data_IF_071601492799
#
_entry.id   IF_071601492799
#
_cell.length_a   1.000
_cell.length_b   1.000
_cell.length_c   1.000
_cell.angle_alpha   90.00
_cell.angle_beta   90.00
_cell.angle_gamma   90.00
#
_symmetry.space_group_name_H-M   'P 1'
#
loop_
_entity.id
_entity.type
_entity.pdbx_description
1 polymer ?
#
# COMPACT_ATOMS: atom_id res chain seq x y z
N UNK A 1 -28.91 -59.47 3.93
CA UNK A 1 -27.94 -59.46 5.28
C UNK A 1 -27.77 -58.33 6.01
N UNK A 2 -28.17 -58.54 7.47
CA UNK A 2 -27.56 -57.55 8.50
C UNK A 2 -26.49 -56.72 8.44
N UNK A 3 -26.65 -55.32 7.94
CA UNK A 3 -24.96 -54.83 7.97
C UNK A 3 -24.54 -54.10 9.48
N UNK A 4 -23.57 -54.98 9.73
CA UNK A 4 -22.51 -54.64 11.08
C UNK A 4 -22.01 -53.27 10.79
N UNK A 5 -22.59 -52.43 12.12
CA UNK A 5 -22.23 -51.08 11.95
C UNK A 5 -20.72 -51.00 12.00
N UNK A 6 -19.62 -50.60 11.55
CA UNK A 6 -18.83 -49.95 11.42
C UNK A 6 -18.60 -48.48 11.93
N UNK A 7 -17.19 -47.65 11.73
CA UNK A 7 -17.31 -46.25 12.15
C UNK A 7 -16.85 -45.61 10.87
N UNK A 8 -16.77 -46.07 9.43
CA UNK A 8 -16.85 -45.96 8.24
C UNK A 8 -18.74 -45.33 8.07
N UNK A 9 -19.67 -46.43 8.61
CA UNK A 9 -20.60 -45.75 8.11
C UNK A 9 -21.77 -44.74 8.82
N UNK A 10 -20.58 -43.82 9.62
CA UNK A 10 -21.21 -43.01 10.61
C UNK A 10 -21.49 -41.50 9.92
N UNK A 11 -21.83 -40.67 9.39
CA UNK A 11 -21.74 -39.89 8.68
C UNK A 11 -22.45 -38.52 9.63
N UNK A 12 -21.41 -37.45 9.84
CA UNK A 12 -22.37 -36.16 10.47
C UNK A 12 -22.47 -35.49 9.79
N UNK A 13 -23.69 -34.74 10.75
CA UNK A 13 -24.68 -33.74 9.84
C UNK A 13 -24.56 -32.37 10.54
N UNK A 14 -24.57 -31.00 9.17
CA UNK A 14 -23.85 -30.01 9.56
C UNK A 14 -25.43 -28.81 9.21
N UNK A 15 -26.02 -28.65 9.51
CA UNK A 15 -27.55 -27.71 8.92
C UNK A 15 -26.97 -25.98 9.41
N UNK A 16 -28.28 -25.22 8.41
CA UNK A 16 -28.01 -23.77 8.33
C UNK A 16 -29.42 -23.78 8.58
N UNK A 17 -29.96 -23.01 9.38
CA UNK A 17 -31.92 -22.93 9.43
C UNK A 17 -31.61 -21.31 9.40
N UNK A 18 -31.86 -20.57 8.23
CA UNK A 18 -32.43 -19.34 7.70
C UNK A 18 -30.73 -18.95 7.27
N UNK A 19 -31.00 -18.18 6.61
CA UNK A 19 -30.02 -17.50 5.82
C UNK A 19 -28.77 -16.52 7.10
N UNK A 20 -29.41 -16.02 7.83
CA UNK A 20 -28.77 -15.44 9.45
C UNK A 20 -27.90 -16.23 10.18
N UNK A 21 -28.38 -17.85 10.37
CA UNK A 21 -27.29 -18.35 11.29
C UNK A 21 -26.17 -19.11 10.87
N UNK A 22 -25.11 -19.34 11.08
CA UNK A 22 -23.88 -19.97 10.95
C UNK A 22 -24.49 -21.81 11.25
N UNK A 23 -23.86 -22.10 10.00
CA UNK A 23 -23.83 -23.81 9.55
C UNK A 23 -23.36 -24.43 11.24
N UNK A 24 -23.75 -25.15 11.63
CA UNK A 24 -23.59 -26.19 12.94
C UNK A 24 -23.97 -27.39 12.62
N UNK A 25 -23.34 -28.29 13.53
CA UNK A 25 -23.41 -29.81 13.53
C UNK A 25 -24.45 -30.21 14.40
N UNK A 26 -25.66 -30.63 13.92
CA UNK A 26 -26.79 -31.08 14.20
C UNK A 26 -26.86 -32.30 14.94
N UNK A 27 -25.96 -33.26 14.72
CA UNK A 27 -25.97 -34.64 14.73
C UNK A 27 -25.57 -35.77 13.96
N UNK A 28 -25.61 -36.70 14.16
CA UNK A 28 -24.92 -37.82 13.12
C UNK A 28 -26.08 -39.14 12.49
N UNK A 29 -25.79 -39.51 11.71
CA UNK A 29 -26.41 -40.56 10.67
C UNK A 29 -25.72 -41.79 10.58
N UNK A 30 -26.25 -42.92 10.44
CA UNK A 30 -25.78 -44.17 9.89
C UNK A 30 -26.37 -44.29 8.52
N UNK A 31 -25.58 -44.52 7.76
CA UNK A 31 -25.84 -45.14 6.63
C UNK A 31 -24.60 -45.57 5.56
N UNK A 32 -25.11 -47.13 4.96
CA UNK A 32 -24.15 -47.71 4.17
C UNK A 32 -23.44 -47.27 2.69
N UNK A 33 -24.01 -46.26 2.08
CA UNK A 33 -24.20 -45.44 1.25
C UNK A 33 -23.87 -44.05 1.32
N UNK A 34 -23.25 -43.08 0.59
CA UNK A 34 -23.29 -41.72 0.35
C UNK A 34 -24.59 -41.02 0.43
N UNK A 35 -24.84 -41.24 -0.51
CA UNK A 35 -25.89 -40.76 -1.35
C UNK A 35 -27.66 -41.04 -0.38
N UNK A 36 -27.30 -42.04 -0.04
CA UNK A 36 -28.42 -42.50 1.29
C UNK A 36 -28.18 -41.48 2.06
N UNK A 37 -27.16 -41.67 2.96
CA UNK A 37 -26.53 -40.19 4.22
C UNK A 37 -27.51 -39.20 3.72
N UNK A 38 -26.96 -38.62 2.65
CA UNK A 38 -27.62 -37.36 2.32
C UNK A 38 -29.07 -36.93 2.85
N UNK A 39 -30.09 -38.15 1.70
CA UNK A 39 -31.41 -37.93 1.93
C UNK A 39 -32.20 -38.05 3.59
N UNK A 40 -31.09 -39.07 4.30
CA UNK A 40 -31.61 -39.41 5.70
C UNK A 40 -31.34 -38.43 6.57
N UNK A 41 -30.19 -37.42 6.08
CA UNK A 41 -30.11 -36.13 6.95
C UNK A 41 -31.13 -34.93 6.42
N UNK A 42 -31.28 -34.56 5.52
CA UNK A 42 -32.29 -34.38 5.29
C UNK A 42 -33.68 -34.70 5.83
N UNK A 43 -34.25 -35.33 5.91
CA UNK A 43 -35.54 -35.90 6.74
C UNK A 43 -35.39 -36.09 7.84
N UNK A 44 -34.26 -36.06 8.41
CA UNK A 44 -34.43 -36.12 9.99
C UNK A 44 -33.95 -34.96 10.55
N UNK A 45 -33.26 -34.25 9.91
CA UNK A 45 -32.81 -32.64 10.00
C UNK A 45 -33.58 -31.26 9.77
N UNK A 46 -34.01 -31.29 8.54
CA UNK A 46 -34.84 -30.76 7.72
C UNK A 46 -36.42 -30.23 8.11
N UNK A 47 -36.91 -30.99 8.84
CA UNK A 47 -38.52 -30.93 8.73
C UNK A 47 -39.03 -29.71 9.59
N UNK A 48 -38.77 -28.74 10.25
CA UNK A 48 -39.49 -27.73 11.03
C UNK A 48 -39.12 -26.37 10.36
N UNK A 49 -37.58 -26.47 9.88
CA UNK A 49 -37.26 -24.91 9.98
C UNK A 49 -36.42 -24.90 8.45
N UNK A 50 -36.76 -23.67 8.18
CA UNK A 50 -35.92 -23.21 6.57
C UNK A 50 -34.32 -23.74 6.35
N UNK A 51 -34.12 -24.32 6.24
CA UNK A 51 -32.67 -25.21 5.84
C UNK A 51 -32.07 -24.72 4.41
N UNK A 52 -31.51 -24.09 4.89
CA UNK A 52 -30.95 -23.08 3.86
C UNK A 52 -29.46 -24.05 3.30
N UNK A 53 -28.85 -24.70 4.00
CA UNK A 53 -27.51 -25.33 3.43
C UNK A 53 -27.65 -26.48 4.82
N UNK A 54 -26.83 -28.09 3.93
CA UNK A 54 -27.08 -29.16 4.56
C UNK A 54 -25.56 -29.71 3.75
N UNK A 55 -24.71 -29.83 5.28
CA UNK A 55 -23.38 -30.85 4.71
C UNK A 55 -23.60 -32.35 5.65
N UNK A 56 -23.25 -33.26 5.12
CA UNK A 56 -23.23 -35.04 5.53
C UNK A 56 -21.61 -34.77 5.01
N UNK A 57 -20.97 -35.26 5.98
CA UNK A 57 -19.37 -35.49 6.03
C UNK A 57 -19.39 -37.14 6.58
N UNK A 58 -18.80 -37.97 6.09
CA UNK A 58 -18.24 -39.41 6.96
C UNK A 58 -17.12 -39.05 7.97
N UNK A 59 -17.97 -39.56 9.24
CA UNK A 59 -16.88 -39.37 10.51
C UNK A 59 -15.73 -39.47 10.04
N UNK A 60 -14.93 -40.87 9.23
CA UNK A 60 -14.11 -41.71 9.37
C UNK A 60 -13.09 -40.87 8.05
N UNK A 61 -13.67 -39.62 7.38
CA UNK A 61 -13.24 -38.60 6.94
C UNK A 61 -12.81 -37.02 7.42
N UNK A 62 -13.21 -37.54 8.68
CA UNK A 62 -12.67 -36.10 9.66
C UNK A 62 -11.84 -36.18 10.26
N UNK A 63 -10.57 -35.02 10.59
CA UNK A 63 -9.68 -34.99 11.11
C UNK A 63 -10.31 -34.37 12.69
N UNK A 64 -9.90 -35.51 13.54
CA UNK A 64 -10.95 -35.55 15.07
C UNK A 64 -9.32 -35.38 16.13
N UNK A 65 -9.14 -34.52 16.77
CA UNK A 65 -8.24 -34.38 17.91
C UNK A 65 -8.57 -35.27 18.98
N UNK A 66 -7.74 -36.00 19.30
CA UNK A 66 -7.16 -36.67 20.31
C UNK A 66 -6.82 -35.99 21.96
N UNK A 67 -7.39 -36.83 22.71
CA UNK A 67 -7.20 -36.28 24.37
C UNK A 67 -5.81 -35.71 24.52
N UNK A 68 -4.71 -36.25 23.72
CA UNK A 68 -3.61 -35.28 24.19
C UNK A 68 -3.47 -33.79 23.51
N UNK A 69 -4.22 -33.46 21.87
CA UNK A 69 -4.50 -32.41 21.29
C UNK A 69 -5.31 -31.34 22.35
N UNK A 70 -6.00 -31.89 23.02
CA UNK A 70 -6.42 -30.73 23.90
C UNK A 70 -6.06 -29.40 24.31
N UNK A 71 -4.80 -29.67 25.06
CA UNK A 71 -4.42 -28.46 25.25
C UNK A 71 -3.00 -27.89 24.38
N UNK A 72 -3.17 -28.63 23.31
CA UNK A 72 -2.83 -27.67 21.61
C UNK A 72 -4.10 -26.60 21.24
N UNK A 73 -5.02 -27.00 21.58
CA UNK A 73 -6.53 -26.63 20.94
C UNK A 73 -6.94 -25.27 22.27
N UNK A 74 -6.67 -25.46 23.22
CA UNK A 74 -6.92 -24.22 24.39
C UNK A 74 -6.00 -23.45 24.63
N UNK A 75 -5.05 -23.43 23.58
CA UNK A 75 -4.09 -22.14 23.90
C UNK A 75 -4.82 -20.73 22.73
N UNK A 76 -5.18 -20.18 23.86
CA UNK A 76 -5.64 -18.98 24.07
C UNK A 76 -4.39 -18.59 22.75
N UNK A 77 -4.50 -17.18 21.35
CA UNK A 77 -3.27 -17.02 20.82
C UNK A 77 -3.37 -15.68 21.73
N UNK A 78 -1.87 -15.30 22.18
CA UNK A 78 -1.36 -13.91 22.70
C UNK A 78 -0.79 -13.01 21.57
N UNK A 79 -1.76 -13.17 20.28
CA UNK A 79 -1.73 -12.31 19.19
C UNK A 79 -2.91 -12.23 18.55
N UNK A 80 -3.45 -11.25 19.16
CA UNK A 80 -5.00 -11.20 18.81
C UNK A 80 -5.24 -10.97 16.98
N UNK A 81 -4.25 -10.33 16.56
CA UNK A 81 -3.89 -10.13 14.84
C UNK A 81 -4.07 -11.30 14.03
N UNK A 82 -3.55 -12.55 14.72
CA UNK A 82 -3.69 -14.16 13.93
C UNK A 82 -5.31 -14.62 14.30
N UNK A 83 -6.06 -14.25 14.45
CA UNK A 83 -7.67 -14.32 14.52
C UNK A 83 -8.17 -14.07 12.94
N UNK A 84 -8.80 -15.03 12.50
CA UNK A 84 -9.67 -14.30 11.21
C UNK A 84 -10.38 -13.50 11.58
N UNK A 85 -11.18 -13.39 12.19
CA UNK A 85 -12.02 -12.25 12.61
C UNK A 85 -11.69 -10.82 12.59
N UNK A 86 -9.87 -10.84 13.07
CA UNK A 86 -9.09 -9.34 13.94
C UNK A 86 -9.35 -8.44 12.70
N UNK A 87 -8.97 -8.65 11.01
CA UNK A 87 -8.47 -7.69 9.79
C UNK A 87 -10.38 -6.70 10.02
N UNK A 88 -11.52 -7.63 9.94
CA UNK A 88 -12.90 -7.18 9.40
C UNK A 88 -13.40 -6.24 10.20
N UNK A 89 -12.83 -6.45 11.40
CA UNK A 89 -13.74 -5.46 12.45
C UNK A 89 -12.59 -4.11 12.58
N UNK A 90 -11.29 -4.05 12.18
CA UNK A 90 -10.62 -2.83 12.02
C UNK A 90 -11.12 -2.05 10.92
N UNK A 91 -11.30 -2.97 9.22
CA UNK A 91 -12.06 -2.48 8.13
C UNK A 91 -13.12 -1.50 8.49
N UNK A 92 -14.28 -2.11 9.50
CA UNK A 92 -15.36 -1.21 10.19
C UNK A 92 -15.40 0.04 10.70
N UNK A 93 -14.22 -0.35 11.58
CA UNK A 93 -13.66 0.94 12.70
C UNK A 93 -12.87 2.04 11.73
N UNK A 94 -12.02 2.10 10.62
CA UNK A 94 -11.15 2.36 9.64
C UNK A 94 -12.58 3.64 8.94
N UNK A 95 -13.61 3.20 7.91
CA UNK A 95 -14.73 3.39 7.81
C UNK A 95 -15.07 4.73 8.29
N UNK A 96 -15.64 4.67 9.67
CA UNK A 96 -15.93 5.27 10.83
C UNK A 96 -15.04 6.08 11.36
N UNK A 97 -13.89 5.84 10.92
CA UNK A 97 -12.82 6.83 11.36
C UNK A 97 -11.96 7.66 10.53
N UNK A 98 -12.29 7.25 9.24
CA UNK A 98 -12.71 8.58 8.17
C UNK A 98 -13.40 9.63 8.19
N UNK A 99 -14.39 9.61 8.88
CA UNK A 99 -15.49 10.55 8.97
C UNK A 99 -15.20 11.26 10.14
N UNK A 100 -14.88 10.94 11.29
CA UNK A 100 -14.01 11.84 12.27
C UNK A 100 -12.85 11.99 11.94
N UNK A 101 -12.05 11.95 10.73
CA UNK A 101 -10.83 12.59 11.01
C UNK A 101 -11.23 14.12 9.90
N UNK A 102 -12.08 13.54 9.28
CA UNK A 102 -12.45 14.42 8.48
C UNK A 102 -13.18 15.92 9.19
N UNK A 103 -13.76 15.48 10.23
CA UNK A 103 -13.83 16.79 11.21
C UNK A 103 -13.04 17.38 12.01
N UNK A 104 -11.86 16.29 12.25
CA UNK A 104 -10.10 16.71 13.17
C UNK A 104 -10.00 17.63 12.40
N UNK A 105 -9.79 17.24 11.03
CA UNK A 105 -8.91 18.22 9.86
C UNK A 105 -9.32 19.72 9.61
N UNK A 106 -11.13 19.55 9.67
CA UNK A 106 -11.40 21.21 9.54
C UNK A 106 -11.10 22.08 10.81
N UNK A 107 -11.33 21.43 12.07
CA UNK A 107 -11.28 21.82 13.26
C UNK A 107 -9.59 22.42 13.32
N UNK A 108 -8.67 21.78 12.99
CA UNK A 108 -7.22 21.83 12.87
C UNK A 108 -6.69 22.88 12.02
N UNK A 109 -7.74 23.44 10.74
CA UNK A 109 -7.44 23.89 10.02
C UNK A 109 -7.56 25.74 10.63
N UNK A 110 -8.18 25.73 11.65
CA UNK A 110 -8.50 27.26 12.02
C UNK A 110 -7.70 27.53 13.15
N UNK A 111 -6.96 27.05 13.75
CA UNK A 111 -5.96 27.10 14.47
C UNK A 111 -4.44 27.57 14.17
N UNK A 112 -3.99 27.37 13.37
CA UNK A 112 -2.32 27.61 12.91
C UNK A 112 -1.84 28.72 11.76
N UNK A 113 -2.74 30.34 11.61
CA UNK A 113 -2.29 31.08 10.86
C UNK A 113 -1.03 31.59 11.64
N UNK A 114 0.30 31.25 11.61
CA UNK A 114 1.22 31.97 12.89
C UNK A 114 2.84 31.41 12.93
N UNK A 115 3.12 30.41 12.23
CA UNK A 115 4.34 29.80 12.48
C UNK A 115 5.27 30.53 11.11
N UNK A 116 6.24 31.12 11.38
CA UNK A 116 7.19 31.41 10.32
C UNK A 116 8.54 30.60 10.16
N UNK A 117 8.66 30.20 9.18
CA UNK A 117 9.60 29.33 8.52
C UNK A 117 10.31 29.60 7.37
N UNK A 118 11.63 29.89 7.26
CA UNK A 118 12.72 30.78 6.77
C UNK A 118 13.89 29.76 6.19
N UNK A 119 13.51 28.53 6.24
CA UNK A 119 14.54 27.49 5.70
C UNK A 119 14.92 27.36 3.87
N UNK A 120 13.80 27.88 3.61
CA UNK A 120 13.80 27.56 1.81
C UNK A 120 14.29 28.95 1.24
N UNK A 121 14.76 29.97 2.10
CA UNK A 121 14.69 31.39 1.54
C UNK A 121 16.55 31.38 1.42
N UNK A 122 17.52 30.66 2.07
CA UNK A 122 18.60 30.79 2.11
C UNK A 122 19.56 29.97 1.16
N UNK A 123 18.71 29.22 0.19
CA UNK A 123 19.65 28.76 -1.02
C UNK A 123 18.87 29.42 -2.22
N UNK A 124 19.76 30.67 -1.80
CA UNK A 124 20.34 31.72 -3.06
C UNK A 124 21.07 31.23 -4.21
N UNK A 125 20.71 30.97 -5.02
CA UNK A 125 21.18 30.96 -6.26
C UNK A 125 20.21 30.78 -7.67
N UNK A 126 19.61 31.72 -8.26
CA UNK A 126 19.36 32.15 -9.66
C UNK A 126 20.22 30.99 -10.35
N UNK A 127 19.73 29.89 -10.34
CA UNK A 127 20.23 28.75 -11.72
C UNK A 127 19.37 27.35 -11.42
N UNK A 128 19.57 26.72 -12.71
CA UNK A 128 18.71 25.40 -13.27
C UNK A 128 18.57 24.64 -12.11
N UNK A 129 16.67 24.25 -11.65
CA UNK A 129 17.25 23.64 -10.04
C UNK A 129 17.82 22.20 -10.34
N UNK A 130 18.11 22.00 -9.30
CA UNK A 130 19.41 21.19 -9.22
C UNK A 130 19.40 19.43 -9.23
N UNK A 131 19.58 18.68 -8.97
CA UNK A 131 19.90 17.13 -8.45
C UNK A 131 19.03 17.28 -7.55
N UNK A 132 19.68 18.32 -6.37
CA UNK A 132 19.54 18.42 -5.02
C UNK A 132 17.89 18.58 -4.82
N UNK A 133 17.44 19.71 -5.85
CA UNK A 133 15.75 20.09 -5.52
C UNK A 133 14.97 18.97 -5.52
N UNK A 134 15.78 17.99 -6.81
CA UNK A 134 14.59 16.71 -7.64
C UNK A 134 14.43 15.87 -6.53
N UNK A 135 15.70 16.09 -5.32
CA UNK A 135 15.93 14.87 -4.62
C UNK A 135 14.68 15.46 -3.10
N UNK A 136 14.83 16.16 -2.97
CA UNK A 136 13.59 17.10 -1.57
C UNK A 136 12.57 16.46 -2.33
N UNK A 137 12.22 16.76 -3.80
CA UNK A 137 10.63 16.53 -4.53
C UNK A 137 10.29 15.21 -4.32
N UNK A 138 10.99 14.19 -4.60
CA UNK A 138 11.03 13.16 -4.24
C UNK A 138 10.61 12.25 -3.14
N UNK A 139 11.16 13.06 -1.57
CA UNK A 139 11.56 12.65 -0.83
C UNK A 139 9.81 12.86 -0.21
N UNK A 140 9.06 13.68 -0.67
CA UNK A 140 7.75 14.08 -0.74
C UNK A 140 6.65 13.19 -1.40
N UNK A 141 7.72 12.65 -2.33
CA UNK A 141 6.62 11.54 -2.97
C UNK A 141 6.67 10.29 -2.05
N UNK A 142 8.20 9.53 -1.35
CA UNK A 142 8.26 8.78 -1.29
C UNK A 142 7.39 8.42 0.51
N UNK A 143 7.36 9.94 1.16
CA UNK A 143 7.26 9.70 2.28
C UNK A 143 5.55 9.94 2.24
N UNK A 144 4.58 10.20 1.05
CA UNK A 144 3.05 10.22 0.92
C UNK A 144 3.29 8.61 0.55
N UNK A 145 4.10 8.42 -0.35
CA UNK A 145 3.81 6.91 -0.83
C UNK A 145 3.83 5.71 0.50
N UNK A 146 5.08 5.81 0.93
CA UNK A 146 5.48 5.26 2.66
C UNK A 146 4.35 5.22 3.30
N UNK A 147 3.37 6.47 3.76
CA UNK A 147 2.06 6.78 4.40
C UNK A 147 0.88 5.73 3.98
N UNK A 148 0.50 5.56 2.29
CA UNK A 148 0.00 5.14 1.72
C UNK A 148 -0.28 3.91 1.38
N UNK A 149 1.02 3.62 1.65
CA UNK A 149 1.12 1.82 1.57
C UNK A 149 0.60 1.10 3.00
N UNK A 150 1.14 2.01 3.90
CA UNK A 150 0.92 1.46 5.36
C UNK A 150 -0.34 1.74 5.63
N UNK A 151 -1.45 2.65 4.95
CA UNK A 151 -2.68 2.91 4.99
C UNK A 151 -3.83 1.15 4.80
N UNK A 152 -3.11 0.08 3.96
CA UNK A 152 -3.68 -0.52 2.89
C UNK A 152 -2.91 -1.97 3.85
N UNK A 153 -2.04 -1.96 4.54
CA UNK A 153 -1.23 -2.98 4.83
C UNK A 153 -2.54 -4.14 5.49
N UNK A 154 -3.66 -4.02 6.14
CA UNK A 154 -3.98 -5.24 6.08
C UNK A 154 -5.14 -5.47 5.12
N UNK A 155 -5.52 -5.10 3.91
CA UNK A 155 -6.28 -4.93 2.68
C UNK A 155 -5.53 -5.67 1.70
N UNK A 156 -4.70 -6.24 2.09
CA UNK A 156 -4.22 -7.50 0.68
C UNK A 156 -4.78 -8.20 0.97
N UNK A 157 -4.48 -9.55 0.06
CA UNK A 157 -5.14 -10.77 0.10
C UNK A 157 -4.39 -11.42 0.63
N UNK A 158 -3.17 -11.38 0.43
CA UNK A 158 -2.42 -12.55 1.17
C UNK A 158 -1.38 -11.97 2.52
N UNK A 159 -0.87 -12.51 3.04
CA UNK A 159 0.11 -11.84 4.39
C UNK A 159 1.49 -11.38 3.75
N UNK A 160 1.90 -12.56 2.86
CA UNK A 160 3.30 -12.28 1.88
C UNK A 160 2.96 -11.20 1.68
N UNK A 161 1.83 -10.51 0.64
CA UNK A 161 1.92 -9.27 -0.03
C UNK A 161 1.46 -8.26 0.96
N UNK A 162 0.93 -8.51 1.76
CA UNK A 162 0.94 -7.09 2.95
C UNK A 162 2.42 -7.16 3.70
N UNK A 163 3.04 -8.01 3.95
CA UNK A 163 4.48 -8.20 4.20
C UNK A 163 5.68 -7.20 3.51
N UNK A 164 5.05 -7.41 2.12
CA UNK A 164 6.12 -7.26 1.22
C UNK A 164 5.73 -5.27 1.21
N UNK A 165 4.54 -5.02 0.84
CA UNK A 165 4.31 -3.45 0.50
C UNK A 165 4.71 -2.81 1.91
N UNK A 166 4.24 -3.49 2.85
CA UNK A 166 4.11 -3.39 4.38
C UNK A 166 6.11 -2.64 4.53
N UNK A 167 6.81 -3.18 3.84
CA UNK A 167 7.98 -3.44 4.28
C UNK A 167 8.98 -2.38 3.11
N UNK A 168 8.11 -2.31 1.76
CA UNK A 168 8.38 -1.23 0.61
C UNK A 168 7.90 -0.02 1.29
N UNK A 169 6.73 0.26 1.82
CA UNK A 169 6.13 1.08 2.95
C UNK A 169 7.06 1.99 4.42
N UNK A 170 7.77 0.91 4.82
CA UNK A 170 8.61 1.37 5.69
C UNK A 170 10.04 1.54 5.52
N UNK A 171 10.42 1.53 4.02
CA UNK A 171 12.16 1.91 3.21
C UNK A 171 11.22 3.25 2.71
N UNK A 172 10.62 3.55 2.11
CA UNK A 172 9.99 4.80 1.86
C UNK A 172 9.97 5.83 2.55
N UNK A 173 9.32 5.28 3.69
CA UNK A 173 9.57 6.41 4.85
C UNK A 173 11.18 7.00 5.10
N UNK A 174 11.93 6.01 5.48
CA UNK A 174 13.27 5.68 5.66
C UNK A 174 14.02 6.66 4.53
N UNK A 175 13.50 6.14 3.39
CA UNK A 175 14.43 7.01 2.15
C UNK A 175 14.40 8.26 2.33
N UNK A 176 12.64 8.95 2.65
CA UNK A 176 12.77 10.00 2.46
C UNK A 176 13.48 10.93 3.43
N UNK A 177 13.24 10.56 4.78
CA UNK A 177 14.15 11.01 5.77
C UNK A 177 15.98 10.92 5.69
N UNK A 178 16.55 9.85 4.83
CA UNK A 178 17.94 10.07 4.85
C UNK A 178 18.01 10.75 3.56
N UNK A 179 17.50 11.15 2.61
CA UNK A 179 17.56 12.22 1.72
C UNK A 179 17.59 13.33 2.09
N UNK A 180 16.87 13.91 3.11
CA UNK A 180 16.93 15.20 3.58
C UNK A 180 18.08 15.23 4.29
N UNK A 181 18.60 14.25 4.94
CA UNK A 181 19.89 14.22 5.93
C UNK A 181 21.18 14.56 4.90
N UNK A 182 20.72 13.53 3.90
CA UNK A 182 21.97 13.93 3.08
C UNK A 182 21.97 15.41 1.87
N UNK A 183 21.16 16.36 2.21
CA UNK A 183 20.53 17.68 1.98
C UNK A 183 21.12 18.22 3.32
N UNK A 184 21.88 17.80 4.38
CA UNK A 184 22.13 18.58 5.51
C UNK A 184 20.51 19.22 6.35
N UNK A 185 20.04 18.68 6.64
CA UNK A 185 18.63 18.86 7.38
C UNK A 185 18.89 17.66 8.89
N UNK A 186 19.14 18.70 10.18
CA UNK A 186 19.18 17.62 11.08
C UNK A 186 17.39 17.42 11.40
N UNK A 187 17.16 16.12 12.52
CA UNK A 187 16.42 15.86 12.91
C UNK A 187 15.36 16.33 13.18
N UNK A 188 15.15 17.93 14.12
CA UNK A 188 14.31 18.52 13.81
C UNK A 188 14.02 19.42 12.61
N UNK A 189 14.45 20.03 11.66
CA UNK A 189 14.21 20.21 10.60
C UNK A 189 13.72 18.89 9.80
N UNK A 190 14.20 17.80 9.34
CA UNK A 190 13.54 16.20 8.92
C UNK A 190 11.57 16.79 9.67
N UNK A 191 11.76 16.09 10.64
CA UNK A 191 9.91 16.41 11.91
C UNK A 191 9.55 17.51 11.16
N UNK A 192 9.93 19.13 11.16
CA UNK A 192 9.75 20.19 11.02
C UNK A 192 8.79 20.20 9.50
N UNK A 193 9.90 19.74 7.95
CA UNK A 193 9.99 19.19 7.13
C UNK A 193 8.63 18.33 6.71
N UNK A 194 8.13 16.86 7.39
CA UNK A 194 7.12 16.25 7.11
C UNK A 194 6.13 16.73 7.65
N UNK A 195 6.33 17.11 9.22
CA UNK A 195 4.68 17.19 10.37
C UNK A 195 4.28 18.83 10.35
N UNK A 196 5.07 19.91 9.65
CA UNK A 196 4.64 21.29 10.18
C UNK A 196 4.53 22.10 8.92
N UNK A 197 5.03 21.61 7.83
CA UNK A 197 5.10 22.12 6.03
C UNK A 197 3.24 22.05 5.91
N UNK A 198 3.25 23.21 5.73
CA UNK A 198 1.52 23.82 5.25
C UNK A 198 1.42 22.68 4.09
N UNK A 199 0.22 22.03 3.29
CA UNK A 199 0.08 21.66 2.21
C UNK A 199 0.40 22.57 0.94
N UNK A 200 0.40 23.64 0.97
CA UNK A 200 0.78 24.58 -0.43
C UNK A 200 2.51 24.81 -0.47
N UNK A 201 3.16 23.89 0.35
CA UNK A 201 4.43 23.75 0.28
C UNK A 201 4.96 22.54 0.14
N UNK A 202 4.13 21.26 -0.15
CA UNK A 202 4.75 19.99 -0.46
C UNK A 202 4.76 20.26 -2.29
N UNK A 203 5.31 19.41 -2.92
CA UNK A 203 5.95 18.85 -4.18
C UNK A 203 5.49 17.43 -4.15
N UNK A 204 4.46 17.08 -3.89
CA UNK A 204 3.95 15.64 -4.56
C UNK A 204 3.44 15.69 -5.69
N UNK A 205 4.10 14.61 -6.80
CA UNK A 205 3.80 14.42 -7.57
C UNK A 205 2.43 13.94 -8.33
N UNK A 206 1.89 14.30 -9.17
CA UNK A 206 0.25 14.23 -9.69
C UNK A 206 0.21 12.68 -9.16
N UNK A 207 1.13 11.47 -10.26
CA UNK A 207 0.96 10.72 -10.17
C UNK A 207 0.66 9.81 -8.56
N UNK A 208 1.04 10.10 -7.43
CA UNK A 208 0.85 9.68 -5.96
C UNK A 208 -0.78 9.92 -5.98
N UNK A 209 -1.60 11.02 -6.42
CA UNK A 209 -2.86 10.99 -6.20
C UNK A 209 -3.57 9.74 -6.91
N UNK A 210 -3.04 8.92 -7.29
CA UNK A 210 -3.60 8.08 -8.10
C UNK A 210 -3.65 6.44 -7.48
N UNK A 211 -2.91 6.96 -6.33
CA UNK A 211 -2.79 5.53 -5.16
C UNK A 211 -4.30 5.06 -4.91
N UNK A 212 -5.30 5.02 -5.53
CA UNK A 212 -7.17 4.64 -5.13
C UNK A 212 -7.05 3.46 -4.76
N UNK A 213 -6.63 2.58 -5.46
CA UNK A 213 -7.05 1.01 -5.77
C UNK A 213 -5.26 -0.12 -6.51
N UNK A 214 -5.26 -1.04 -6.41
CA UNK A 214 -4.64 -1.99 -6.66
C UNK A 214 -3.40 -1.66 -7.92
N UNK A 215 -4.04 -1.80 -9.03
CA UNK A 215 -3.58 -1.51 -10.39
C UNK A 215 -2.63 -0.35 -10.54
N UNK A 216 -3.17 0.83 -9.97
CA UNK A 216 -2.42 1.86 -9.55
C UNK A 216 -1.51 2.29 -8.88
N UNK A 217 -1.88 1.35 -7.83
CA UNK A 217 -1.00 1.33 -6.34
C UNK A 217 0.32 0.72 -7.08
N UNK A 218 0.50 -0.27 -7.98
CA UNK A 218 1.10 -1.08 -8.80
C UNK A 218 1.89 -0.30 -9.78
N UNK A 219 1.27 0.68 -10.28
CA UNK A 219 1.51 1.22 -11.08
C UNK A 219 2.74 2.56 -11.24
N UNK A 220 1.91 3.24 -9.64
CA UNK A 220 2.34 4.50 -9.25
C UNK A 220 4.13 3.89 -8.45
N UNK A 221 4.12 2.33 -8.19
CA UNK A 221 5.54 2.29 -7.39
C UNK A 221 6.05 1.94 -8.42
N UNK A 222 6.24 1.15 -9.40
CA UNK A 222 7.08 1.59 -10.57
C UNK A 222 7.46 2.60 -10.91
N UNK A 223 6.52 3.76 -11.14
CA UNK A 223 6.99 4.59 -11.27
C UNK A 223 7.70 5.38 -10.42
N UNK A 224 7.51 5.71 -8.92
CA UNK A 224 8.49 6.20 -8.22
C UNK A 224 9.82 5.81 -7.72
N UNK A 225 9.87 4.38 -8.10
CA UNK A 225 10.94 3.85 -7.63
C UNK A 225 11.70 3.43 -8.91
N UNK A 226 10.99 4.00 -9.97
CA UNK A 226 12.08 3.86 -11.34
C UNK A 226 12.67 5.43 -11.17
N UNK A 227 11.60 6.32 -11.17
CA UNK A 227 12.27 8.06 -10.92
C UNK A 227 13.49 7.72 -9.90
N UNK A 228 13.01 7.23 -8.43
CA UNK A 228 14.34 7.22 -7.51
C UNK A 228 15.92 6.57 -8.05
N UNK A 229 15.46 5.70 -8.65
CA UNK A 229 16.47 4.78 -9.63
C UNK A 229 17.65 5.18 -10.73
N UNK A 230 16.96 6.11 -11.40
CA UNK A 230 16.98 6.85 -12.23
C UNK A 230 18.08 8.38 -11.66
N UNK A 231 17.52 8.96 -11.26
CA UNK A 231 17.78 9.97 -10.27
C UNK A 231 19.30 9.72 -9.46
N UNK A 232 19.41 8.99 -9.00
CA UNK A 232 20.35 7.97 -8.13
C UNK A 232 21.67 8.05 -9.14
N UNK A 233 20.97 7.12 -10.15
CA UNK A 233 22.50 7.38 -11.47
C UNK A 233 23.03 8.24 -12.24
N UNK A 234 22.20 9.04 -12.08
CA UNK A 234 22.68 10.44 -12.77
C UNK A 234 23.25 11.43 -11.53
N UNK A 235 22.76 11.19 -10.04
CA UNK A 235 23.46 11.65 -9.00
C UNK A 235 25.02 11.23 -9.38
N UNK A 236 25.69 9.58 -9.60
CA UNK A 236 26.47 8.73 -9.48
C UNK A 236 27.28 9.55 -10.62
N UNK A 237 26.56 10.12 -11.90
CA UNK A 237 27.62 10.45 -13.08
C UNK A 237 28.19 11.97 -12.81
N UNK A 238 27.80 12.63 -12.05
CA UNK A 238 27.68 13.99 -11.70
C UNK A 238 28.54 14.07 -10.61
N UNK A 239 28.24 13.42 -9.30
CA UNK A 239 27.98 13.63 -7.83
C UNK A 239 29.83 13.53 -7.70
N UNK A 240 30.71 13.89 -6.68
CA UNK A 240 32.18 14.38 -6.29
C UNK A 240 32.04 13.46 -4.98
N UNK A 241 31.05 13.47 -4.03
CA UNK A 241 31.37 13.50 -2.61
C UNK A 241 31.21 11.72 -2.09
N UNK A 242 32.26 10.95 -2.12
CA UNK A 242 32.32 9.87 -1.84
C UNK A 242 30.80 9.16 -1.09
N UNK A 243 30.58 9.84 0.84
CA UNK A 243 29.35 9.71 1.47
C UNK A 243 28.13 9.53 0.48
N UNK A 244 27.78 11.15 0.21
CA UNK A 244 26.71 11.12 -1.08
C UNK A 244 26.83 10.15 -1.59
N UNK A 245 27.56 10.06 -2.71
CA UNK A 245 27.20 8.76 -3.49
C UNK A 245 27.02 7.63 -2.84
N UNK A 246 28.05 6.85 -1.69
CA UNK A 246 27.66 5.96 -1.17
C UNK A 246 25.96 5.79 -0.03
N UNK A 247 25.85 7.27 0.06
CA UNK A 247 24.05 6.83 0.55
C UNK A 247 23.22 6.21 -0.21
N UNK A 248 23.38 7.49 -1.61
CA UNK A 248 22.49 6.97 -2.68
C UNK A 248 22.08 5.69 -3.53
N UNK A 249 23.71 5.05 -3.51
CA UNK A 249 23.77 4.16 -4.09
C UNK A 249 23.11 2.99 -3.30
N UNK A 250 23.35 2.87 -1.64
CA UNK A 250 22.48 2.25 -0.85
C UNK A 250 20.99 2.35 -0.97
N UNK A 251 20.28 3.79 -1.19
CA UNK A 251 18.82 3.91 -1.77
C UNK A 251 18.94 3.15 -2.89
N UNK A 252 19.76 3.26 -3.82
CA UNK A 252 19.43 2.75 -5.52
C UNK A 252 18.93 1.39 -4.86
N UNK A 253 19.82 0.78 -4.40
CA UNK A 253 19.88 -1.14 -4.52
C UNK A 253 18.85 -1.47 -3.49
N UNK A 254 18.00 -0.72 -2.53
CA UNK A 254 16.83 -1.29 -1.87
C UNK A 254 15.71 -0.91 -2.74
N UNK A 255 15.68 0.35 -3.88
CA UNK A 255 14.76 0.55 -4.87
C UNK A 255 14.63 -0.59 -6.08
N UNK A 256 15.80 -0.63 -6.34
CA UNK A 256 15.71 -2.13 -7.49
C UNK A 256 14.95 -3.46 -6.79
N UNK A 257 15.02 -3.74 -5.59
CA UNK A 257 14.28 -4.54 -4.77
C UNK A 257 12.92 -4.14 -4.84
N UNK A 258 12.43 -3.18 -5.06
CA UNK A 258 11.25 -2.66 -4.63
C UNK A 258 10.54 -2.84 -6.36
N UNK A 259 11.48 -2.32 -7.45
CA UNK A 259 11.32 -2.14 -9.08
C UNK A 259 10.74 -4.07 -8.88
N UNK A 260 11.84 -4.94 -8.40
CA UNK A 260 11.46 -5.96 -8.66
C UNK A 260 10.13 -6.66 -8.61
N UNK A 261 9.72 -6.23 -7.19
CA UNK A 261 8.32 -6.51 -6.21
C UNK A 261 7.58 -5.83 -7.63
N UNK A 262 7.19 -4.60 -7.95
CA UNK A 262 6.25 -4.00 -8.60
C UNK A 262 6.34 -4.43 -9.93
N UNK A 263 7.40 -4.77 -10.58
CA UNK A 263 6.92 -5.46 -12.18
C UNK A 263 6.53 -7.12 -11.71
N UNK A 264 6.82 -7.91 -10.87
CA UNK A 264 6.63 -8.90 -11.05
C UNK A 264 4.49 -8.84 -10.91
N UNK A 265 4.02 -8.07 -10.24
CA UNK A 265 2.70 -7.52 -10.06
C UNK A 265 2.34 -7.05 -11.68
N UNK A 266 3.00 -6.15 -11.80
CA UNK A 266 2.38 -5.46 -13.70
C UNK A 266 2.57 -6.58 -14.31
N UNK A 267 2.98 -7.82 -14.47
CA UNK A 267 3.61 -8.70 -15.37
C UNK A 267 2.25 -9.57 -15.22
N UNK A 268 1.95 -9.81 -13.42
CA UNK A 268 0.83 -10.63 -13.27
C UNK A 268 -0.60 -9.94 -14.02
N UNK A 269 -0.58 -8.82 -13.95
CA UNK A 269 -1.98 -7.72 -13.76
C UNK A 269 -2.65 -7.61 -15.06
N UNK A 270 -1.07 -7.66 -16.08
CA UNK A 270 -1.06 -7.60 -17.88
C UNK A 270 -1.44 -9.22 -18.44
N UNK A 271 -0.58 -10.59 -17.45
CA UNK A 271 -1.03 -11.58 -18.18
C UNK A 271 -2.31 -12.41 -17.64
N UNK A 272 -2.88 -11.39 -16.80
CA UNK A 272 -4.82 -11.91 -16.54
C UNK A 272 -5.64 -10.89 -17.02
N UNK A 273 -6.63 -11.95 -17.98
CA UNK A 273 -7.87 -11.21 -18.77
C UNK A 273 -8.52 -10.29 -17.59
N UNK A 274 -8.88 -10.49 -16.70
CA UNK A 274 -9.68 -10.09 -15.69
C UNK A 274 -9.01 -9.02 -15.34
N UNK A 275 -7.78 -8.84 -15.57
CA UNK A 275 -7.28 -7.35 -15.08
C UNK A 275 -6.05 -6.43 -15.87
N UNK A 276 -6.41 -7.26 -17.02
CA UNK A 276 -5.02 -6.39 -17.98
C UNK A 276 -5.71 -5.41 -18.68
N UNK A 277 -7.40 -5.07 -19.02
CA UNK A 277 -7.90 -3.57 -19.25
C UNK A 277 -7.93 -2.56 -18.03
N UNK A 278 -8.42 -3.03 -17.22
CA UNK A 278 -8.08 -1.96 -15.80
C UNK A 278 -6.62 -1.80 -15.70
N UNK A 279 -5.67 -2.53 -15.54
CA UNK A 279 -4.29 -2.26 -15.39
C UNK A 279 -3.94 -1.24 -16.45
N UNK A 280 -4.06 -1.38 -17.93
CA UNK A 280 -4.16 -0.91 -18.67
C UNK A 280 -3.92 0.87 -19.14
N UNK A 281 -5.62 0.53 -18.58
CA UNK A 281 -5.81 2.09 -17.94
C UNK A 281 -5.17 2.98 -16.88
N UNK A 282 -5.16 2.17 -15.85
CA UNK A 282 -4.46 2.51 -14.59
C UNK A 282 -3.23 2.88 -15.15
N UNK A 283 -1.99 2.48 -15.48
CA UNK A 283 -1.15 2.44 -16.17
C UNK A 283 -0.76 3.52 -16.75
N UNK A 284 -1.59 3.87 -18.06
CA UNK A 284 -2.01 4.97 -18.84
C UNK A 284 -1.70 6.25 -18.25
N UNK A 285 -3.21 5.97 -16.78
CA UNK A 285 -2.94 7.44 -16.18
C UNK A 285 -1.97 7.92 -15.24
N UNK A 286 -1.48 6.88 -14.45
CA UNK A 286 -0.65 7.23 -13.70
C UNK A 286 0.74 7.46 -14.74
N UNK A 287 1.34 6.93 -15.83
CA UNK A 287 2.06 7.33 -16.52
C UNK A 287 2.09 8.67 -17.10
N UNK A 288 0.39 9.07 -17.63
CA UNK A 288 0.52 10.32 -17.84
C UNK A 288 0.62 11.80 -16.78
N UNK A 289 0.24 11.48 -15.67
CA UNK A 289 0.41 11.90 -14.12
C UNK A 289 1.68 12.23 -13.78
N UNK A 290 2.51 10.93 -14.09
CA UNK A 290 4.00 11.17 -13.81
C UNK A 290 4.98 11.72 -14.48
N UNK A 291 4.40 12.72 -15.62
CA UNK A 291 5.15 13.50 -16.65
C UNK A 291 6.06 14.63 -15.55
N UNK A 292 5.35 15.07 -14.27
CA UNK A 292 6.23 16.04 -13.31
C UNK A 292 6.94 15.57 -12.26
N UNK A 293 7.36 13.85 -12.33
CA UNK A 293 7.92 13.34 -11.29
C UNK A 293 9.55 13.80 -11.48
N UNK A 294 9.82 14.66 -12.26
CA UNK A 294 10.97 15.49 -12.79
C UNK A 294 11.02 16.75 -13.18
N UNK A 295 9.81 17.14 -12.41
CA UNK A 295 9.47 18.42 -12.82
C UNK A 295 9.88 19.60 -11.63
N UNK A 296 10.52 20.22 -11.89
CA UNK A 296 11.33 21.29 -10.90
C UNK A 296 9.97 22.38 -10.60
N UNK A 297 10.31 23.72 -9.82
CA UNK A 297 9.37 24.29 -9.30
C UNK A 297 8.76 25.12 -10.54
N UNK A 298 7.45 25.50 -10.53
CA UNK A 298 7.59 26.79 -11.51
C UNK A 298 8.22 28.20 -11.06
N UNK A 299 9.57 28.64 -11.96
CA UNK A 299 9.71 29.33 -11.59
C UNK A 299 8.97 30.38 -12.38
N UNK A 300 8.80 31.89 -12.27
CA UNK A 300 8.43 32.74 -12.61
C UNK A 300 8.92 33.28 -13.99
N UNK A 301 7.64 33.24 -15.31
CA UNK A 301 7.87 33.66 -16.36
C UNK A 301 9.55 33.93 -16.87
N UNK A 302 10.03 33.02 -17.21
CA UNK A 302 11.51 32.83 -17.71
C UNK A 302 11.59 31.70 -18.46
N UNK A 303 11.81 32.40 -20.04
CA UNK A 303 11.72 31.03 -21.30
C UNK A 303 13.36 30.25 -21.05
N UNK A 304 13.28 30.12 -19.98
CA UNK A 304 14.77 28.82 -19.32
C UNK A 304 14.19 27.36 -19.67
N UNK A 305 15.10 26.77 -20.29
CA UNK A 305 14.71 25.32 -19.75
C UNK A 305 14.08 24.67 -18.25
N UNK A 306 13.40 23.81 -18.55
CA UNK A 306 12.44 23.40 -17.38
C UNK A 306 13.64 22.42 -16.69
N UNK A 307 13.89 22.41 -15.37
CA UNK A 307 14.62 21.55 -14.41
C UNK A 307 14.88 20.05 -14.75
N UNK A 308 15.99 19.38 -15.01
CA UNK A 308 16.23 18.36 -15.58
C UNK A 308 16.47 18.83 -17.20
N UNK A 309 17.26 18.34 -17.81
CA UNK A 309 17.88 17.94 -18.97
C UNK A 309 16.55 17.06 -19.51
N UNK A 310 16.63 16.40 -20.67
CA UNK A 310 15.37 15.97 -21.57
C UNK A 310 15.98 13.84 -20.66
N UNK A 311 17.32 13.82 -19.96
CA UNK A 311 17.79 12.53 -19.96
C UNK A 311 16.76 11.98 -18.82
N UNK A 312 16.88 12.42 -17.36
CA UNK A 312 15.87 11.60 -16.70
C UNK A 312 14.64 10.91 -17.23
N UNK A 313 13.60 12.03 -17.64
CA UNK A 313 12.66 11.95 -17.98
C UNK A 313 12.83 10.55 -19.35
N UNK A 314 13.53 10.83 -20.40
CA UNK A 314 14.00 9.53 -21.61
C UNK A 314 14.01 8.45 -20.65
N UNK A 315 15.49 8.62 -19.48
CA UNK A 315 15.45 7.25 -18.60
C UNK A 315 14.41 6.55 -18.45
N UNK A 316 13.68 7.15 -17.59
CA UNK A 316 12.65 7.15 -17.13
C UNK A 316 11.55 6.00 -17.85
N UNK A 317 11.45 6.79 -19.27
CA UNK A 317 10.30 5.87 -20.03
C UNK A 317 10.98 4.91 -20.46
N UNK A 318 12.54 4.95 -20.72
CA UNK A 318 12.95 3.81 -21.27
C UNK A 318 13.05 2.03 -20.45
N UNK A 319 12.82 2.62 -19.17
CA UNK A 319 13.01 2.21 -18.23
C UNK A 319 11.87 1.40 -17.77
N UNK A 320 10.53 2.11 -17.82
CA UNK A 320 9.31 1.58 -17.71
C UNK A 320 8.58 1.01 -18.98
N UNK A 321 9.00 1.16 -20.23
CA UNK A 321 9.16 0.50 -21.11
C UNK A 321 9.86 -1.06 -20.91
N UNK A 322 10.61 -1.29 -20.40
CA UNK A 322 11.76 -2.15 -20.27
C UNK A 322 10.89 -2.92 -19.05
N UNK A 323 10.36 -2.55 -18.03
CA UNK A 323 9.83 -3.20 -17.01
C UNK A 323 8.44 -3.76 -17.04
N UNK A 324 7.69 -3.10 -18.18
CA UNK A 324 6.57 -3.55 -18.25
C UNK A 324 6.09 -4.56 -19.82
N UNK A 325 7.41 -4.22 -20.63
CA UNK A 325 7.60 -5.55 -21.33
C UNK A 325 7.07 -6.56 -22.41
N UNK A 326 6.18 -5.44 -23.46
CA UNK A 326 4.79 -6.16 -23.74
C UNK A 326 3.82 -6.01 -23.98
N UNK A 327 3.75 -5.17 -22.62
CA UNK A 327 2.20 -5.03 -22.01
C UNK A 327 1.51 -3.52 -22.29
N UNK A 328 1.16 -2.86 -21.59
CA UNK A 328 0.60 -1.47 -21.60
C UNK A 328 2.07 -0.42 -21.69
N UNK A 329 1.59 0.32 -23.14
CA UNK A 329 2.60 1.10 -23.35
C UNK A 329 2.45 2.87 -22.51
N UNK A 330 3.49 3.06 -22.07
CA UNK A 330 3.58 4.50 -21.29
C UNK A 330 3.35 5.65 -21.77
N UNK A 331 2.02 6.13 -20.97
CA UNK A 331 2.27 7.65 -21.62
C UNK A 331 2.92 8.79 -20.89
N UNK A 332 3.86 8.42 -20.21
CA UNK A 332 4.80 9.80 -19.86
C UNK A 332 5.79 10.54 -20.83
N UNK A 333 4.95 12.07 -21.11
CA UNK A 333 5.56 12.57 -21.94
C UNK A 333 7.22 13.04 -22.07
N UNK A 334 7.54 13.57 -23.24
CA UNK A 334 8.88 13.03 -23.73
C UNK A 334 9.83 14.46 -22.98
N UNK A 335 9.17 14.78 -22.74
CA UNK A 335 9.76 15.95 -21.42
C UNK A 335 8.97 16.33 -20.46
N UNK A 336 9.97 16.56 -19.15
CA UNK A 336 9.40 17.05 -18.01
C UNK A 336 7.93 17.69 -18.01
N UNK A 337 7.19 17.66 -16.88
CA UNK A 337 6.13 18.77 -16.55
C UNK A 337 6.43 19.24 -15.65
N UNK A 338 6.38 20.89 -15.27
CA UNK A 338 6.38 21.55 -14.13
C UNK A 338 5.94 20.66 -12.54
N UNK A 339 6.43 20.70 -11.68
CA UNK A 339 5.44 20.02 -10.65
C UNK A 339 4.14 21.48 -10.11
N UNK A 340 3.12 21.10 -9.41
CA UNK A 340 2.28 21.94 -8.93
C UNK A 340 2.16 21.65 -7.71
N UNK A 341 2.81 22.65 -6.34
CA UNK A 341 2.78 22.73 -5.34
C UNK A 341 1.24 22.97 -4.70
N UNK A 342 1.27 22.60 -3.88
CA UNK A 342 0.33 22.49 -2.98
C UNK A 342 -1.16 21.69 -3.63
N UNK A 343 -0.75 21.00 -5.39
CA UNK A 343 -2.08 19.82 -5.45
C UNK A 343 -1.63 18.26 -5.14
N UNK A 344 -1.75 18.44 -4.26
CA UNK A 344 -2.19 16.94 -3.68
C UNK A 344 -2.83 15.97 -3.28
N UNK A 345 -4.34 17.04 -3.75
CA UNK A 345 -5.90 16.13 -3.43
C UNK A 345 -6.05 15.55 -2.20
N UNK A 346 -7.28 14.85 -2.06
CA UNK A 346 -7.63 14.51 -0.59
C UNK A 346 -6.49 13.62 -0.38
N UNK A 347 -5.54 12.83 -1.15
CA UNK A 347 -4.32 12.03 -0.65
C UNK A 347 -3.59 12.38 0.03
N UNK A 348 -2.91 13.87 -0.13
CA UNK A 348 -2.10 14.40 1.00
C UNK A 348 -2.27 15.21 1.94
N UNK A 349 -3.39 15.28 1.67
CA UNK A 349 -4.53 15.99 2.93
C UNK A 349 -5.00 15.02 3.53
N UNK A 350 -5.36 14.21 3.69
CA UNK A 350 -5.68 12.82 4.55
C UNK A 350 -3.88 12.58 5.06
N UNK A 351 -2.97 12.06 4.66
CA UNK A 351 -1.79 11.56 4.92
C UNK A 351 -1.49 12.53 6.15
N UNK A 352 -1.44 14.28 5.69
CA UNK A 352 -0.91 15.09 6.50
C UNK A 352 -2.05 15.30 7.73
N UNK A 353 -3.36 15.05 7.46
CA UNK A 353 -4.22 14.97 8.87
C UNK A 353 -3.80 14.01 9.95
N UNK A 354 -3.90 12.93 9.27
CA UNK A 354 -3.15 11.58 10.11
C UNK A 354 -1.92 11.65 10.15
N UNK A 355 -0.88 12.19 10.07
CA UNK A 355 0.70 12.56 10.50
C UNK A 355 0.59 13.23 11.11
N UNK A 356 0.02 14.42 11.47
CA UNK A 356 -0.59 15.39 12.16
C UNK A 356 -0.41 14.74 13.61
N UNK A 357 -2.05 13.80 13.58
CA UNK A 357 -2.71 13.52 14.98
C UNK A 357 -1.33 12.62 15.72
N UNK A 358 -0.87 11.84 14.28
CA UNK A 358 0.19 10.61 15.01
C UNK A 358 1.15 11.25 15.88
N UNK A 359 1.81 12.56 15.71
CA UNK A 359 2.73 13.33 16.53
C UNK A 359 2.22 13.71 17.43
N UNK A 360 0.70 14.41 17.09
CA UNK A 360 0.20 15.26 18.70
C UNK A 360 -0.07 13.66 19.64
N UNK A 361 -0.12 13.13 19.40
CA UNK A 361 -0.61 11.87 20.27
C UNK A 361 0.17 11.11 20.96
N UNK A 362 1.99 11.46 20.42
CA UNK A 362 3.32 10.25 20.90
C UNK A 362 3.36 11.52 21.97
N UNK A 363 4.24 10.39 22.90
CA UNK A 363 4.65 11.30 24.23
C UNK A 363 5.63 11.94 23.87
N UNK A 364 5.99 13.30 24.45
CA UNK A 364 6.99 14.80 24.12
C UNK A 364 8.46 13.70 24.14
N UNK A 365 9.17 14.17 23.23
CA UNK A 365 10.22 13.70 23.65
C UNK A 365 10.82 12.14 22.15
N UNK A 366 9.41 12.13 21.71
CA UNK A 366 9.34 11.40 20.84
C UNK A 366 9.91 11.49 18.98
N UNK A 367 9.25 12.88 18.93
CA UNK A 367 9.39 13.53 17.77
C UNK A 367 10.22 14.74 18.51
N UNK A 368 11.45 15.66 17.75
CA UNK A 368 12.33 16.59 18.50
C UNK A 368 11.77 17.82 18.25
#
# INVERSE_FOLDING_TARGET
MPHTRNDGDIYEVFAQHGSSTPLNHVGSIVSPRRDTAWHLAKETYGRRDDLVTLWVVRRADMIVPSPEDRNLLAAKTRMPHRQPGFPTARRRDRAAAAETAAEIAATASQVRDGAPYDHRDAVGGAGEAGLGDLWLALADDLFVLGNRLGARICDYIDVEEALAVGSIGQEALAHAGTILTLHGFDQLAIDAWFFDREQAQWQVSRAIERLTDWPSTVACGLVVAAAVTVLAEQTAEVGTDPALLSAIAAVREEQLVHLDHWRRWAQALTAWPETEAEFTLAYAEVTELAGDVFGGLPQGIGTGALPGGPAPAAALHERLVALVGGGPGSRLPSRPQPRTAGLGGSELADSLARGRVVRDTYAAGVFS
#
